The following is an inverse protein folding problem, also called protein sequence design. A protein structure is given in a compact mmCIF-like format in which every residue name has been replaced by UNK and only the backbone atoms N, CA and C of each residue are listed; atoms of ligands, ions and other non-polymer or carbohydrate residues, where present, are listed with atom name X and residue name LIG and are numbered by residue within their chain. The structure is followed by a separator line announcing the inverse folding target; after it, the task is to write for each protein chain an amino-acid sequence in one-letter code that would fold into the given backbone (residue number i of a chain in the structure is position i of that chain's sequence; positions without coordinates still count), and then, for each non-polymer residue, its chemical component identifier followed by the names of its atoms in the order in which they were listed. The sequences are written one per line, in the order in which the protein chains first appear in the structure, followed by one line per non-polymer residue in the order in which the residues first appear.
data_IF_627608430622
#
_entry.id   IF_627608430622
#
_cell.length_a   1.000
_cell.length_b   1.000
_cell.length_c   1.000
_cell.angle_alpha   90.00
_cell.angle_beta   90.00
_cell.angle_gamma   90.00
#
_symmetry.space_group_name_H-M   'P 1'
#
loop_
_entity.id
_entity.type
_entity.pdbx_description
1 polymer ?
#
# COMPACT_ATOMS: atom_id res chain seq x y z
N UNK A 1 12.51 -2.28 7.15
CA UNK A 1 11.13 -1.66 7.03
C UNK A 1 10.06 -2.92 8.14
N UNK A 2 9.11 -1.95 8.56
CA UNK A 2 8.20 -1.98 9.43
C UNK A 2 7.04 -1.49 9.63
N UNK A 3 5.66 -2.56 9.47
CA UNK A 3 4.71 -1.81 9.53
C UNK A 3 4.26 -1.63 11.00
N UNK A 4 3.90 -0.42 11.60
CA UNK A 4 3.52 -0.14 13.05
C UNK A 4 2.38 -0.10 13.66
N UNK A 5 1.75 0.95 12.66
CA UNK A 5 0.19 1.16 12.60
C UNK A 5 -0.75 1.14 11.44
N UNK A 6 -1.68 0.42 11.24
CA UNK A 6 -2.79 0.88 9.98
C UNK A 6 -4.30 1.58 10.70
N UNK A 7 -4.40 2.28 9.94
CA UNK A 7 -5.52 3.06 10.69
C UNK A 7 -6.64 2.90 9.10
N UNK A 8 -7.78 2.76 9.60
CA UNK A 8 -8.64 2.90 7.83
C UNK A 8 -9.54 4.28 8.05
N UNK A 9 -9.72 4.71 7.35
CA UNK A 9 -10.82 6.10 6.98
C UNK A 9 -12.08 5.69 6.24
N UNK A 10 -13.02 6.32 6.82
CA UNK A 10 -13.99 5.98 6.07
C UNK A 10 -13.83 6.61 4.92
N UNK A 11 -12.79 7.16 3.98
CA UNK A 11 -12.92 7.84 2.79
C UNK A 11 -12.16 6.94 2.00
N UNK A 12 -12.25 5.50 1.85
CA UNK A 12 -12.09 4.36 1.40
C UNK A 12 -9.80 4.99 1.25
N UNK A 13 -9.03 4.79 2.29
CA UNK A 13 -8.15 5.13 2.00
C UNK A 13 -7.45 4.74 3.72
N UNK A 14 -6.52 4.19 3.83
CA UNK A 14 -5.89 3.53 4.51
C UNK A 14 -4.37 4.35 4.89
N UNK A 15 -4.01 4.68 6.75
CA UNK A 15 -2.57 4.98 6.54
C UNK A 15 -2.08 4.77 7.45
N UNK A 16 -0.91 4.24 7.13
CA UNK A 16 0.29 2.99 7.84
C UNK A 16 1.41 4.08 8.30
N UNK A 17 1.58 3.79 9.49
CA UNK A 17 2.82 3.95 10.43
C UNK A 17 3.97 3.64 9.58
N UNK A 18 4.91 3.63 8.94
CA UNK A 18 6.20 2.59 8.76
C UNK A 18 7.19 3.65 9.44
N UNK A 19 8.04 2.32 10.00
CA UNK A 19 9.60 2.92 10.63
C UNK A 19 10.45 1.85 9.94
N UNK A 20 11.70 2.75 9.71
CA UNK A 20 13.04 2.01 9.30
C UNK A 20 13.81 1.61 10.33
N UNK A 21 14.25 0.23 10.23
CA UNK A 21 15.02 -0.16 11.39
C UNK A 21 16.34 0.99 12.04
N UNK A 22 16.82 1.46 10.57
CA UNK A 22 18.31 2.09 10.20
C UNK A 22 17.76 3.56 9.85
N UNK A 23 17.45 4.84 10.77
CA UNK A 23 17.22 6.01 10.50
C UNK A 23 17.69 6.60 9.34
N UNK A 24 18.86 6.30 9.30
CA UNK A 24 20.04 6.89 7.87
C UNK A 24 20.01 5.98 6.53
N UNK A 25 19.39 4.66 6.43
CA UNK A 25 19.25 3.78 5.82
C UNK A 25 18.24 3.61 5.51
N UNK A 26 16.87 4.75 4.91
CA UNK A 26 15.84 4.58 4.47
C UNK A 26 15.73 4.91 2.87
N UNK A 27 16.65 5.42 2.20
CA UNK A 27 16.91 5.37 0.55
C UNK A 27 17.24 3.84 -0.08
N UNK A 28 16.40 3.83 -1.09
CA UNK A 28 16.85 2.91 -2.02
C UNK A 28 17.92 2.53 -2.76
N UNK A 29 18.61 3.94 -2.95
CA UNK A 29 20.35 4.36 -2.48
C UNK A 29 21.01 2.98 -1.87
N UNK A 30 20.90 3.05 -0.48
CA UNK A 30 21.45 2.31 0.22
C UNK A 30 21.21 0.77 -0.61
N UNK A 31 19.85 0.47 -0.62
CA UNK A 31 19.13 -1.21 -1.15
C UNK A 31 19.04 -0.81 -2.62
N UNK A 32 19.74 -0.70 -3.32
CA UNK A 32 19.65 -0.70 -5.05
C UNK A 32 19.04 -1.92 -5.17
N UNK A 33 19.57 -3.27 -4.45
CA UNK A 33 19.33 -4.47 -5.41
C UNK A 33 17.59 -4.74 -4.97
N UNK A 34 16.88 -3.94 -4.43
CA UNK A 34 15.18 -4.03 -3.56
C UNK A 34 14.59 -3.91 -5.03
N UNK A 35 14.79 -2.35 -5.51
CA UNK A 35 14.13 -1.86 -6.92
C UNK A 35 14.58 -2.64 -7.82
N UNK A 36 15.61 -2.96 -8.35
CA UNK A 36 16.11 -3.80 -9.23
C UNK A 36 15.25 -5.52 -9.00
N UNK A 37 15.53 -6.09 -8.34
CA UNK A 37 14.74 -7.47 -8.39
C UNK A 37 13.04 -7.63 -8.14
N UNK A 38 12.56 -6.22 -7.72
CA UNK A 38 11.25 -6.20 -7.66
C UNK A 38 10.28 -5.43 -8.89
N UNK A 39 11.55 -4.94 -9.46
CA UNK A 39 11.26 -5.01 -11.66
C UNK A 39 11.08 -6.28 -11.70
N UNK A 40 11.79 -7.00 -11.73
CA UNK A 40 11.67 -8.30 -11.90
C UNK A 40 10.39 -9.38 -11.66
N UNK A 41 10.01 -9.18 -10.15
CA UNK A 41 8.87 -9.60 -9.84
C UNK A 41 7.46 -9.25 -10.33
N UNK A 42 8.00 -7.65 -10.77
CA UNK A 42 6.58 -6.69 -10.51
C UNK A 42 6.95 -6.29 -11.99
N UNK A 43 6.83 -6.46 -13.02
CA UNK A 43 7.24 -5.89 -14.19
C UNK A 43 6.54 -4.38 -14.92
N UNK A 44 5.13 -4.44 -14.50
CA UNK A 44 4.13 -3.64 -14.36
C UNK A 44 3.81 -2.33 -13.43
N UNK A 45 4.88 -2.53 -12.37
CA UNK A 45 5.13 -1.33 -11.55
C UNK A 45 6.33 -0.26 -12.24
N UNK A 46 7.03 -0.59 -12.90
CA UNK A 46 7.82 0.39 -13.91
C UNK A 46 7.13 1.30 -14.71
N UNK A 47 5.36 1.22 -14.89
CA UNK A 47 4.89 1.47 -15.51
C UNK A 47 4.18 2.87 -14.80
N UNK A 48 3.88 2.42 -13.39
CA UNK A 48 3.51 3.47 -12.32
C UNK A 48 3.78 5.07 -12.59
N UNK A 49 2.60 5.83 -12.61
CA UNK A 49 2.91 7.33 -12.35
C UNK A 49 3.13 7.67 -11.03
N UNK A 50 4.03 8.52 -11.15
CA UNK A 50 3.90 9.03 -9.68
C UNK A 50 4.43 10.79 -9.92
N UNK A 51 3.74 11.60 -9.11
CA UNK A 51 4.14 12.76 -8.86
C UNK A 51 5.30 13.17 -8.73
N UNK A 52 6.36 13.05 -8.59
CA UNK A 52 7.67 13.45 -8.09
C UNK A 52 8.35 14.71 -8.24
N UNK A 53 7.82 15.76 -8.82
CA UNK A 53 8.45 17.04 -9.16
C UNK A 53 9.25 17.47 -10.12
N UNK A 54 9.56 16.38 -10.83
CA UNK A 54 11.06 16.15 -11.65
C UNK A 54 10.43 15.68 -12.52
N UNK A 55 8.94 14.92 -13.14
CA UNK A 55 8.52 14.59 -14.12
C UNK A 55 9.26 12.78 -14.24
N UNK A 56 9.68 12.26 -13.55
CA UNK A 56 10.96 11.03 -13.85
C UNK A 56 9.52 9.44 -13.70
N UNK A 57 9.74 8.86 -15.00
CA UNK A 57 9.03 7.18 -14.72
C UNK A 57 9.45 6.97 -13.09
N UNK A 58 8.41 6.21 -12.87
CA UNK A 58 8.34 5.87 -11.45
C UNK A 58 9.98 4.45 -11.43
N UNK A 59 10.51 3.76 -12.54
CA UNK A 59 11.44 3.17 -13.04
C UNK A 59 12.51 4.03 -13.00
N UNK A 60 12.59 5.42 -12.78
CA UNK A 60 13.84 5.85 -12.90
C UNK A 60 13.87 6.78 -11.39
N UNK A 61 13.04 6.82 -11.03
CA UNK A 61 12.77 7.62 -9.50
C UNK A 61 12.94 6.83 -8.26
N UNK A 62 12.51 5.40 -8.76
CA UNK A 62 12.56 4.39 -7.69
C UNK A 62 14.34 3.83 -7.16
N UNK A 63 15.02 4.21 -8.33
CA UNK A 63 17.05 4.31 -7.76
C UNK A 63 16.91 4.99 -6.95
N UNK A 64 16.53 6.16 -6.60
CA UNK A 64 16.77 7.42 -5.53
C UNK A 64 15.40 7.77 -5.15
N UNK A 65 14.95 6.87 -3.99
CA UNK A 65 13.78 7.31 -3.18
C UNK A 65 13.41 6.46 -2.01
N UNK A 66 12.61 6.30 -1.07
CA UNK A 66 12.35 5.99 0.48
C UNK A 66 11.96 4.68 0.00
N UNK A 67 12.01 3.83 0.86
CA UNK A 67 11.72 2.69 0.66
C UNK A 67 10.18 2.46 1.08
N UNK A 68 10.02 3.29 1.78
CA UNK A 68 8.69 2.92 1.94
C UNK A 68 7.64 3.72 0.77
N UNK A 69 8.05 4.16 -0.01
CA UNK A 69 7.34 5.13 -1.36
C UNK A 69 7.42 3.94 -2.07
N UNK A 70 8.71 2.94 -1.74
CA UNK A 70 8.59 2.12 -3.29
C UNK A 70 7.31 1.23 -2.49
N UNK A 71 7.26 0.49 -1.21
CA UNK A 71 6.44 -0.11 -0.45
C UNK A 71 4.90 0.39 -0.99
N UNK A 72 4.89 1.76 -0.85
CA UNK A 72 3.42 2.18 -1.43
C UNK A 72 2.93 1.51 -2.63
N UNK A 73 4.14 2.06 -3.77
CA UNK A 73 3.42 1.68 -5.08
C UNK A 73 3.48 0.59 -5.44
N UNK A 74 4.24 -0.60 -4.86
CA UNK A 74 3.76 -2.18 -4.20
C UNK A 74 2.82 -2.58 -4.09
N UNK A 75 2.17 -2.27 -2.76
CA UNK A 75 0.32 -1.99 -2.04
C UNK A 75 -0.51 -1.81 -3.91
N UNK A 76 -0.09 -1.17 -4.20
CA UNK A 76 -0.97 -0.52 -5.46
C UNK A 76 -0.77 -1.78 -6.62
N UNK A 77 -0.11 -1.76 -6.82
CA UNK A 77 0.34 -2.90 -7.66
C UNK A 77 0.00 -4.34 -7.04
N UNK A 78 -0.14 -4.52 -6.50
CA UNK A 78 -0.78 -6.14 -5.60
C UNK A 78 -2.24 -5.74 -5.68
N UNK A 79 -2.83 -4.73 -5.39
CA UNK A 79 -4.48 -4.73 -5.44
C UNK A 79 -4.66 -4.97 -6.74
N UNK A 80 -4.01 -3.82 -8.01
CA UNK A 80 -4.07 -4.14 -9.29
C UNK A 80 -4.21 -5.28 -9.82
N UNK A 81 -3.56 -6.13 -9.24
CA UNK A 81 -3.36 -7.74 -10.01
C UNK A 81 -4.95 -8.29 -9.99
N UNK A 82 -5.20 -7.92 -8.63
CA UNK A 82 -6.55 -8.67 -7.78
C UNK A 82 -7.77 -7.61 -8.59
N UNK A 83 -7.51 -6.36 -8.68
CA UNK A 83 -9.20 -5.82 -9.21
C UNK A 83 -8.59 -5.13 -10.57
N UNK A 84 -9.67 -6.02 -11.46
CA UNK A 84 -9.80 -5.69 -12.98
C UNK A 84 -10.03 -4.17 -12.94
N UNK A 85 -10.39 -3.51 -12.39
CA UNK A 85 -10.50 -2.29 -12.58
C UNK A 85 -10.23 -0.85 -11.59
N UNK A 86 -9.43 0.22 -11.73
CA UNK A 86 -9.32 1.05 -10.58
C UNK A 86 -8.08 1.81 -10.67
N UNK A 87 -8.00 3.32 -11.03
CA UNK A 87 -7.32 4.34 -10.74
C UNK A 87 -6.92 4.42 -8.70
N UNK A 88 -6.27 3.56 -8.43
CA UNK A 88 -5.66 3.76 -7.01
C UNK A 88 -4.42 4.56 -7.07
N UNK A 89 -4.79 5.46 -5.97
CA UNK A 89 -3.55 6.51 -5.60
C UNK A 89 -3.24 6.42 -4.43
N UNK A 90 -1.46 6.52 -4.05
CA UNK A 90 -1.16 6.87 -2.49
C UNK A 90 0.01 7.85 -2.55
N UNK A 91 0.29 7.77 -1.65
CA UNK A 91 1.00 9.19 -0.91
C UNK A 91 2.01 8.73 0.06
N UNK A 92 3.13 9.46 -0.09
CA UNK A 92 4.17 9.03 1.58
C UNK A 92 4.79 10.23 1.62
N UNK A 93 4.43 10.14 2.97
CA UNK A 93 4.91 11.59 3.39
C UNK A 93 5.78 11.59 4.90
N UNK A 94 6.60 12.23 5.41
CA UNK A 94 7.42 12.55 6.55
C UNK A 94 7.51 13.80 7.07
N UNK A 95 8.03 13.92 8.46
CA UNK A 95 8.46 15.54 9.01
C UNK A 95 8.86 15.31 10.21
N UNK A 96 10.48 15.47 9.83
CA UNK A 96 11.38 14.63 10.83
C UNK A 96 11.55 15.65 12.13
N UNK A 97 10.99 17.00 11.74
CA UNK A 97 10.41 18.02 12.57
C UNK A 97 9.49 17.82 13.62
N UNK A 98 9.26 16.76 13.48
CA UNK A 98 7.73 16.45 14.38
C UNK A 98 7.77 14.85 14.60
N UNK A 99 8.29 13.98 13.91
CA UNK A 99 8.57 12.69 14.02
C UNK A 99 10.19 12.35 13.55
N UNK A 100 10.15 11.19 14.62
CA UNK A 100 11.68 10.12 14.52
C UNK A 100 12.11 10.34 13.09
N UNK A 101 12.94 10.37 12.68
CA UNK A 101 13.69 10.26 11.90
C UNK A 101 13.82 8.76 11.37
N UNK A 102 13.47 8.52 9.81
CA UNK A 102 12.75 7.46 9.23
C UNK A 102 11.80 6.85 9.95
N UNK A 103 10.76 7.47 10.41
CA UNK A 103 8.94 7.07 10.53
C UNK A 103 8.87 7.78 9.12
N UNK A 104 7.89 7.32 8.45
CA UNK A 104 6.81 7.47 7.12
C UNK A 104 5.39 7.42 7.62
N UNK A 105 4.91 8.15 7.03
CA UNK A 105 2.82 8.05 6.98
C UNK A 105 2.83 7.39 5.46
N UNK A 106 2.32 6.34 5.10
CA UNK A 106 2.04 6.00 3.94
C UNK A 106 0.80 5.71 3.94
N UNK A 107 -0.05 6.14 2.77
CA UNK A 107 -1.55 6.02 2.66
C UNK A 107 -1.59 5.86 1.12
N UNK A 108 -2.96 4.67 1.38
CA UNK A 108 -2.93 4.12 0.42
C UNK A 108 -4.38 3.78 0.21
N UNK A 109 -4.98 4.29 -1.02
CA UNK A 109 -6.68 4.72 -1.54
C UNK A 109 -7.00 2.71 -1.86
N UNK A 110 -8.25 2.34 -1.39
CA UNK A 110 -8.94 1.03 -1.74
C UNK A 110 -10.02 1.15 -1.68
N UNK A 111 -10.61 -0.05 -2.20
CA UNK A 111 -11.70 -0.35 -2.56
C UNK A 111 -12.85 -1.80 -2.23
N UNK A 112 -11.19 -2.18 -1.49
CA UNK A 112 -11.77 -3.47 -0.81
C UNK A 112 -11.23 -3.44 0.34
N UNK A 113 -11.19 -3.77 1.64
CA UNK A 113 -10.44 -3.43 2.82
C UNK A 113 -9.87 -4.91 3.15
N UNK A 114 -10.66 -6.07 3.29
CA UNK A 114 -9.91 -7.61 3.10
C UNK A 114 -8.13 -7.55 2.09
N UNK A 115 -8.84 -6.72 1.02
CA UNK A 115 -7.94 -7.12 -0.08
C UNK A 115 -6.58 -6.05 0.32
N UNK A 116 -6.86 -4.91 0.24
CA UNK A 116 -5.89 -3.94 0.99
C UNK A 116 -4.91 -4.12 2.16
N UNK A 117 -5.73 -5.01 2.97
CA UNK A 117 -4.69 -5.24 4.50
C UNK A 117 -3.96 -6.36 4.13
N UNK A 118 -4.22 -7.70 3.70
CA UNK A 118 -3.53 -8.29 2.64
C UNK A 118 -2.96 -7.86 1.97
N UNK A 119 -2.73 -7.25 0.93
CA UNK A 119 -1.60 -6.29 0.21
C UNK A 119 -0.68 -5.91 1.08
N UNK A 120 -1.20 -4.89 2.12
CA UNK A 120 0.16 -4.02 3.26
C UNK A 120 1.01 -5.91 3.48
N UNK A 121 0.14 -6.46 4.05
CA UNK A 121 1.49 -7.13 4.30
C UNK A 121 1.64 -8.54 3.43
N UNK A 122 1.46 -8.55 2.55
CA UNK A 122 2.39 -9.31 1.11
C UNK A 122 3.63 -8.32 0.79
N UNK A 123 3.22 -7.24 0.81
CA UNK A 123 3.90 -6.03 0.14
C UNK A 123 5.52 -6.03 1.33
N UNK A 124 4.69 -5.92 2.65
CA UNK A 124 5.83 -5.43 3.40
C UNK A 124 6.63 -6.87 3.87
N UNK A 125 6.49 -8.23 3.61
CA UNK A 125 7.30 -9.07 3.70
C UNK A 125 7.98 -9.78 2.81
N UNK A 126 7.62 -9.08 1.23
CA UNK A 126 8.21 -9.03 -0.31
C UNK A 126 9.16 -7.83 -0.17
N UNK A 127 9.03 -7.02 0.98
CA UNK A 127 10.57 -5.64 1.07
C UNK A 127 11.63 -6.32 2.00
N UNK A 128 10.92 -6.94 2.73
CA UNK A 128 11.80 -7.36 3.75
C UNK A 128 13.02 -8.78 3.46
N UNK A 129 11.82 -9.74 2.86
CA UNK A 129 12.71 -10.44 2.12
C UNK A 129 13.55 -10.14 0.74
N UNK A 130 13.72 -9.21 -0.06
CA UNK A 130 14.19 -8.81 -0.66
C UNK A 130 15.53 -8.18 -0.45
N UNK A 131 15.37 -7.22 1.34
CA UNK A 131 16.24 -6.46 1.60
C UNK A 131 17.40 -7.76 2.00
N UNK A 132 16.65 -8.95 2.72
CA UNK A 132 17.24 -10.07 3.73
C UNK A 132 17.88 -10.54 2.48
N UNK A 133 17.83 -10.71 1.27
CA UNK A 133 17.81 -11.32 0.47
C UNK A 133 17.55 -13.26 0.23
N UNK A 134 16.39 -13.23 0.97
CA UNK A 134 15.50 -14.31 1.07
C UNK A 134 14.28 -14.51 0.26
N UNK A 135 14.30 -14.00 -0.69
CA UNK A 135 12.80 -13.68 -1.72
C UNK A 135 12.61 -14.95 -2.15
N UNK A 136 13.54 -15.92 -2.11
CA UNK A 136 13.27 -17.34 -2.72
C UNK A 136 12.26 -17.98 -1.99
N UNK A 137 11.99 -17.61 -0.66
CA UNK A 137 11.42 -18.07 0.50
C UNK A 137 9.85 -17.70 0.17
N UNK A 138 9.94 -16.54 -0.68
CA UNK A 138 8.01 -15.88 -1.29
C UNK A 138 7.80 -16.40 -1.91
N UNK A 139 6.70 -17.09 -2.32
CA UNK A 139 5.75 -17.67 -3.62
C UNK A 139 5.10 -16.57 -3.89
N UNK A 140 5.59 -15.25 -4.83
CA UNK A 140 4.76 -14.25 -5.05
C UNK A 140 3.13 -14.82 -5.89
N UNK A 141 3.00 -15.57 -6.22
CA UNK A 141 1.83 -16.63 -6.94
C UNK A 141 0.82 -16.56 -6.50
N UNK A 142 1.68 -17.44 -5.11
CA UNK A 142 0.55 -18.16 -4.33
C UNK A 142 -0.25 -16.66 -3.45
N UNK A 143 0.41 -15.94 -3.38
CA UNK A 143 0.37 -14.82 -2.41
C UNK A 143 -0.72 -13.78 -2.93
N UNK A 144 -0.49 -13.66 -4.25
CA UNK A 144 -1.50 -13.22 -5.48
C UNK A 144 -2.91 -14.08 -5.09
N UNK A 145 -2.90 -15.40 -5.10
CA UNK A 145 -3.93 -16.07 -4.98
C UNK A 145 -4.32 -15.89 -3.45
N UNK A 146 -4.05 -15.98 -3.03
CA UNK A 146 -4.36 -15.42 -1.50
C UNK A 146 -5.37 -14.14 -1.24
N UNK A 147 -4.63 -13.24 -1.75
CA UNK A 147 -5.20 -11.87 -2.13
C UNK A 147 -6.57 -11.85 -3.14
N UNK A 148 -6.63 -12.79 -3.84
CA UNK A 148 -8.02 -12.93 -4.60
C UNK A 148 -9.00 -13.34 -3.92
N UNK A 149 -8.88 -14.63 -3.09
CA UNK A 149 -9.64 -15.06 -2.21
C UNK A 149 -10.20 -14.05 -0.76
N UNK A 150 -9.06 -13.44 -0.63
CA UNK A 150 -9.24 -12.18 0.61
C UNK A 150 -10.22 -11.30 -0.60
N UNK A 151 -10.30 -10.25 -1.43
CA UNK A 151 -10.95 -9.67 -2.15
C UNK A 151 -12.46 -10.52 -2.20
N UNK A 152 -12.13 -11.84 -3.00
CA UNK A 152 -13.81 -12.63 -2.78
C UNK A 152 -14.46 -12.26 -1.26
N UNK A 153 -14.14 -12.46 -0.50
CA UNK A 153 -14.76 -13.33 1.22
C UNK A 153 -15.23 -11.33 1.26
N UNK A 154 -14.37 -10.43 0.93
CA UNK A 154 -14.27 -8.96 1.68
C UNK A 154 -15.53 -8.08 0.79
N UNK A 155 -15.67 -8.74 -0.65
CA UNK A 155 -17.25 -8.27 -1.43
C UNK A 155 -18.20 -8.61 -1.27
N UNK A 156 -17.97 -10.14 -0.62
CA UNK A 156 -19.16 -11.22 0.17
C UNK A 156 -19.78 -10.58 1.57
N UNK A 157 -18.66 -9.96 2.26
CA UNK A 157 -18.93 -9.06 3.85
C UNK A 157 -19.85 -7.72 3.25
N UNK A 158 -19.36 -7.01 1.99
CA UNK A 158 -20.20 -5.89 2.06
C UNK A 158 -21.06 -6.47 1.36
N UNK A 159 -21.56 -7.25 0.99
CA UNK A 159 -22.66 -7.30 0.55
C UNK A 159 -23.97 -8.10 1.13
N UNK A 160 -23.42 -8.97 2.44
CA UNK A 160 -24.83 -9.33 3.40
C UNK A 160 -24.76 -8.21 4.18
N UNK A 161 -23.94 -6.83 4.71
CA UNK A 161 -24.07 -5.95 5.43
C UNK A 161 -25.75 -5.56 5.38
N UNK A 162 -26.69 -5.13 5.70
CA UNK A 162 -27.49 -4.14 5.54
C UNK A 162 -27.75 -3.22 5.42
N UNK A 163 -28.75 -2.29 4.58
CA UNK A 163 -28.43 -1.29 4.11
C UNK A 163 -28.47 -0.29 5.18
N UNK A 164 -27.91 0.67 5.19
CA UNK A 164 -27.60 1.47 6.63
C UNK A 164 -28.83 2.45 6.78
N UNK A 165 -29.39 2.33 7.89
CA UNK A 165 -30.36 3.41 8.07
C UNK A 165 -30.23 4.42 7.72
N UNK A 166 -30.60 5.08 7.20
CA UNK A 166 -30.99 6.50 6.78
C UNK A 166 -32.35 6.92 7.46
N UNK A 167 -31.95 7.30 8.75
CA UNK A 167 -33.16 7.74 8.83
C UNK A 167 -33.83 9.61 8.84
N UNK A 168 -34.99 9.49 8.16
CA UNK A 168 -35.43 10.71 7.79
C UNK A 168 -36.35 11.08 9.47
N UNK A 169 -35.12 12.12 9.88
CA UNK A 169 -35.95 13.01 10.55
C UNK A 169 -36.78 14.11 10.14
N UNK A 170 -38.47 13.21 9.82
CA UNK A 170 -39.67 13.90 9.95
C UNK A 170 -40.08 14.43 11.23
N UNK A 171 -39.39 15.85 11.87
CA UNK A 171 -40.10 16.49 12.78
C UNK A 171 -41.48 16.96 12.28
N UNK A 172 -42.35 16.37 12.29
CA UNK A 172 -43.94 16.47 12.40
C UNK A 172 -43.82 17.07 13.78
N UNK A 173 -44.29 18.18 14.15
CA UNK A 173 -44.71 19.22 15.05
C UNK A 173 -45.93 20.35 14.88
N UNK A 174 -47.41 19.93 14.76
CA UNK A 174 -48.44 20.47 14.77
C UNK A 174 -48.50 21.04 16.41
N UNK A 175 -48.70 22.33 16.89
CA UNK A 175 -49.63 22.71 17.25
C UNK A 175 -49.70 24.58 17.09
#
# INVERSE_FOLDING_TARGET
MKVVEILFYNSNRVKLVVEMPDPNCYSTEHAPHIPKLLFKLFPHLSYHHCHNGNGFSFRRESRSTEIPHLFEHLIIELQGQVLMSGNLKGETQWNWRVDPKGRFHVYVEYTNELLVLGAIRVAERIIQSLDSRSIDQVNVEREIENLRRLAALGDQIKTAAPPSVSEPLTQAAGA
#
